data_IF_910476919431
#
_entry.id   IF_910476919431
#
_cell.length_a   1.000
_cell.length_b   1.000
_cell.length_c   1.000
_cell.angle_alpha   90.00
_cell.angle_beta   90.00
_cell.angle_gamma   90.00
#
_symmetry.space_group_name_H-M   'P 1'
#
loop_
_entity.id
_entity.type
_entity.pdbx_description
1 polymer ?
#
# COMPACT_ATOMS: atom_id res chain seq x y z
N UNK A 1 -2.72 7.45 -17.17
CA UNK A 1 -4.77 7.72 -16.83
C UNK A 1 -4.60 9.21 -15.88
N UNK A 2 -5.88 9.38 -15.53
CA UNK A 2 -5.96 10.45 -14.97
C UNK A 2 -6.67 9.65 -13.71
N UNK A 3 -6.64 10.72 -12.42
CA UNK A 3 -7.31 10.15 -10.98
C UNK A 3 -8.96 9.85 -11.29
N UNK A 4 -9.46 10.49 -11.96
CA UNK A 4 -10.62 10.25 -12.22
C UNK A 4 -11.19 9.06 -13.25
N UNK A 5 -10.49 9.01 -13.84
CA UNK A 5 -10.45 7.56 -14.85
C UNK A 5 -10.49 6.13 -13.97
N UNK A 6 -9.15 6.49 -13.54
CA UNK A 6 -9.13 5.29 -12.96
C UNK A 6 -9.86 5.28 -11.35
N UNK A 7 -10.95 5.68 -10.99
CA UNK A 7 -11.36 5.71 -9.84
C UNK A 7 -12.79 5.25 -10.74
N UNK A 8 -13.16 5.69 -12.05
CA UNK A 8 -14.33 5.20 -12.71
C UNK A 8 -14.04 3.62 -12.90
N UNK A 9 -12.66 3.63 -13.69
CA UNK A 9 -12.29 2.00 -13.55
C UNK A 9 -12.69 1.30 -12.36
N UNK A 10 -12.36 1.80 -11.01
CA UNK A 10 -12.16 0.79 -10.15
C UNK A 10 -13.63 0.92 -9.23
N UNK A 11 -14.55 1.78 -9.65
CA UNK A 11 -15.98 1.08 -9.08
C UNK A 11 -16.75 0.52 -10.01
N UNK A 12 -16.46 0.25 -11.31
CA UNK A 12 -16.89 -0.41 -12.18
C UNK A 12 -16.62 -2.01 -11.63
N UNK A 13 -15.43 -2.26 -11.42
CA UNK A 13 -15.13 -3.30 -11.10
C UNK A 13 -16.13 -4.08 -9.76
N UNK A 14 -16.60 -5.65 -9.98
CA UNK A 14 -17.05 -5.86 -8.81
C UNK A 14 -16.33 -6.11 -7.32
N UNK A 15 -14.69 -6.26 -7.55
CA UNK A 15 -13.65 -6.74 -6.51
C UNK A 15 -12.51 -6.31 -6.87
N UNK A 16 -12.30 -4.64 -7.02
CA UNK A 16 -10.87 -4.32 -7.27
C UNK A 16 -9.59 -4.76 -6.45
N UNK A 17 -8.76 -5.03 -6.80
CA UNK A 17 -7.62 -5.06 -6.01
C UNK A 17 -6.38 -4.06 -6.38
N UNK A 18 -5.89 -3.37 -5.48
CA UNK A 18 -5.07 -2.28 -5.91
C UNK A 18 -3.48 -2.17 -5.73
N UNK A 19 -2.84 -2.68 -7.13
CA UNK A 19 -1.46 -3.05 -6.20
C UNK A 19 -0.81 -1.76 -6.22
N UNK A 20 0.01 -1.25 -5.09
CA UNK A 20 0.72 -0.60 -5.00
C UNK A 20 2.21 -1.07 -4.64
N UNK A 21 3.02 -0.74 -5.54
CA UNK A 21 4.84 -1.26 -6.01
C UNK A 21 4.94 -0.09 -6.13
N UNK A 22 6.14 0.20 -5.79
CA UNK A 22 7.57 1.43 -6.19
C UNK A 22 8.78 1.06 -5.99
N UNK A 23 9.92 2.05 -6.31
CA UNK A 23 11.15 1.58 -5.82
C UNK A 23 11.40 1.36 -4.55
N UNK A 24 12.81 0.94 -4.61
CA UNK A 24 13.73 0.26 -3.29
C UNK A 24 14.41 1.69 -2.69
N UNK A 25 14.34 2.95 -3.49
CA UNK A 25 15.03 4.08 -3.20
C UNK A 25 14.51 5.21 -3.70
N UNK A 26 13.39 6.06 -2.77
CA UNK A 26 13.18 6.94 -2.82
C UNK A 26 13.34 8.09 -2.66
N UNK A 27 13.80 8.84 -3.49
CA UNK A 27 13.96 10.41 -2.99
C UNK A 27 13.27 11.40 -1.89
N UNK A 28 13.95 11.85 -1.24
CA UNK A 28 13.29 12.34 0.13
C UNK A 28 12.43 13.37 -0.36
N UNK A 29 12.49 14.50 -1.24
CA UNK A 29 11.26 15.09 -2.11
C UNK A 29 10.27 14.07 -2.46
N UNK A 30 10.09 12.88 -2.58
CA UNK A 30 8.72 12.71 -3.36
C UNK A 30 8.23 11.62 -2.33
N UNK A 31 9.35 11.11 -0.82
CA UNK A 31 8.62 10.36 0.19
C UNK A 31 6.93 10.64 0.80
N UNK A 32 6.87 12.07 0.90
CA UNK A 32 5.73 12.93 1.70
C UNK A 32 4.53 12.77 0.49
N UNK A 33 4.75 12.78 -0.92
CA UNK A 33 4.16 12.01 -1.92
C UNK A 33 3.64 10.89 -1.93
N UNK A 34 4.41 10.10 -1.77
CA UNK A 34 3.89 8.65 -1.84
C UNK A 34 2.98 8.48 -0.35
N UNK A 35 3.51 9.00 0.35
CA UNK A 35 2.61 8.72 2.31
C UNK A 35 1.28 9.36 1.72
N UNK A 36 0.95 10.69 1.02
CA UNK A 36 -0.14 11.33 0.77
C UNK A 36 -0.91 10.57 -0.01
N UNK A 37 -0.36 9.85 -0.99
CA UNK A 37 -0.85 8.74 -2.07
C UNK A 37 -1.81 7.72 -1.16
N UNK A 38 -0.82 7.19 -0.32
CA UNK A 38 -1.86 5.87 0.34
C UNK A 38 -2.98 6.43 1.43
N UNK A 39 -2.92 7.67 1.99
CA UNK A 39 -4.00 7.97 2.13
C UNK A 39 -5.28 8.49 1.70
N UNK A 40 -4.74 9.12 0.78
CA UNK A 40 -5.65 9.42 -0.58
C UNK A 40 -6.30 8.23 -1.15
N UNK A 41 -5.97 7.34 -1.37
CA UNK A 41 -6.64 5.75 -1.48
C UNK A 41 -7.59 5.11 -1.16
N UNK A 42 -7.08 4.98 0.15
CA UNK A 42 -7.56 4.56 1.30
C UNK A 42 -9.03 5.01 1.40
N UNK A 43 -8.68 7.07 1.28
CA UNK A 43 -9.62 7.34 1.57
C UNK A 43 -10.91 7.46 0.97
N UNK A 44 -10.57 7.20 -0.72
CA UNK A 44 -11.20 7.55 -1.74
C UNK A 44 -12.03 5.91 -1.95
N UNK A 45 -11.59 4.80 -1.43
CA UNK A 45 -11.98 3.93 -1.94
C UNK A 45 -12.20 2.71 -0.64
N UNK A 46 -12.65 3.02 0.06
CA UNK A 46 -13.05 2.47 1.88
C UNK A 46 -13.24 0.83 1.63
N UNK A 47 -14.01 0.38 0.42
CA UNK A 47 -13.81 -0.97 0.70
C UNK A 47 -13.02 -1.83 -0.37
N UNK A 48 -11.90 -1.25 -0.85
CA UNK A 48 -11.09 -2.17 -1.95
C UNK A 48 -9.86 -2.82 -0.81
N UNK A 49 -9.59 -3.50 -1.50
CA UNK A 49 -7.92 -4.28 -1.01
C UNK A 49 -6.75 -3.95 -1.88
N UNK A 50 -5.57 -3.21 -1.20
CA UNK A 50 -4.49 -2.99 -1.42
C UNK A 50 -3.70 -3.99 -1.07
N UNK A 51 -2.59 -4.52 -2.44
CA UNK A 51 -1.51 -5.07 -2.41
C UNK A 51 -0.47 -4.82 -2.26
N UNK A 52 0.78 -5.22 -1.75
CA UNK A 52 2.02 -4.05 -1.52
C UNK A 52 2.75 -5.23 -1.29
N UNK A 53 4.61 -5.61 -1.91
CA UNK A 53 5.78 -6.26 -1.72
C UNK A 53 6.12 -6.66 -0.27
N UNK A 54 6.10 -5.66 0.61
CA UNK A 54 6.72 -5.58 1.94
C UNK A 54 7.95 -5.48 2.00
N UNK A 55 8.49 -4.44 0.72
CA UNK A 55 9.56 -3.73 0.53
C UNK A 55 10.18 -2.60 1.37
N UNK A 56 10.68 -2.48 1.84
CA UNK A 56 11.24 -1.44 2.12
C UNK A 56 11.58 -0.09 1.11
N UNK A 57 10.96 1.21 1.61
CA UNK A 57 11.08 2.61 0.88
C UNK A 57 9.42 2.49 0.78
N UNK A 58 8.87 2.80 -1.10
CA UNK A 58 7.84 3.10 -1.70
C UNK A 58 6.92 1.87 -1.00
N UNK A 59 6.74 0.87 -0.80
CA UNK A 59 5.95 -0.21 0.02
C UNK A 59 5.59 0.08 1.19
N UNK A 60 6.37 0.51 2.39
CA UNK A 60 6.60 0.80 3.69
C UNK A 60 5.73 2.12 3.47
N UNK A 61 6.08 3.60 2.59
CA UNK A 61 5.34 4.31 2.84
C UNK A 61 3.69 3.90 2.55
N UNK A 62 3.68 3.89 1.54
CA UNK A 62 2.26 2.84 1.44
C UNK A 62 1.50 2.25 2.13
N UNK A 63 1.95 1.23 2.37
CA UNK A 63 1.34 0.17 4.10
C UNK A 63 1.25 1.40 4.91
N UNK A 64 1.65 1.99 5.29
CA UNK A 64 1.98 2.84 6.94
C UNK A 64 0.65 3.54 6.69
N UNK A 65 0.24 4.41 5.50
CA UNK A 65 -0.82 5.80 5.57
C UNK A 65 -2.31 4.24 5.63
N UNK A 66 -2.08 3.75 4.64
CA UNK A 66 -3.11 2.72 4.14
C UNK A 66 -3.74 1.85 5.91
N UNK A 67 -2.78 1.83 6.84
CA UNK A 67 -3.00 1.32 7.79
C UNK A 67 -3.40 2.85 8.80
N UNK A 68 -3.00 3.53 8.77
CA UNK A 68 -3.33 5.01 9.41
C UNK A 68 -5.28 5.21 9.09
N UNK A 69 -5.40 4.69 7.69
CA UNK A 69 -6.85 5.39 7.53
C UNK A 69 -7.30 3.71 7.99
N UNK A 70 -7.25 2.65 7.55
CA UNK A 70 -7.82 1.76 7.77
C UNK A 70 -7.10 0.08 7.35
N UNK A 71 -6.81 -0.41 8.26
CA UNK A 71 -5.69 -1.62 8.49
C UNK A 71 -6.48 -2.82 7.74
N UNK A 72 -7.58 -2.74 7.60
CA UNK A 72 -8.31 -3.57 7.12
C UNK A 72 -8.24 -4.12 5.44
N UNK A 73 -7.52 -3.15 4.94
CA UNK A 73 -7.66 -2.78 3.28
C UNK A 73 -6.05 -3.22 2.86
N UNK A 74 -5.46 -3.80 3.56
CA UNK A 74 -3.89 -3.60 3.51
C UNK A 74 -3.90 -5.46 3.51
N UNK A 75 -3.02 -5.77 2.72
CA UNK A 75 -2.53 -7.34 1.96
C UNK A 75 -1.10 -7.32 1.72
N UNK A 76 -0.33 -7.78 2.75
CA UNK A 76 1.21 -7.97 2.48
C UNK A 76 1.64 -8.96 1.57
N UNK A 77 2.03 -9.58 0.61
CA UNK A 77 2.32 -10.50 -0.37
C UNK A 77 3.62 -10.55 -0.06
N UNK A 78 4.18 -11.34 0.86
CA UNK A 78 5.52 -12.24 1.22
C UNK A 78 5.67 -13.17 0.83
N UNK A 79 7.29 -13.15 0.76
CA UNK A 79 7.89 -14.25 0.31
C UNK A 79 7.67 -15.30 0.91
N UNK A 80 7.86 -16.47 0.56
CA UNK A 80 7.77 -18.02 0.85
C UNK A 80 9.12 -18.41 2.05
N UNK A 81 9.53 -17.55 2.36
CA UNK A 81 11.00 -18.08 3.34
C UNK A 81 9.64 -18.30 5.01
N UNK A 82 9.87 -19.01 5.59
CA UNK A 82 9.79 -19.68 6.94
C UNK A 82 9.98 -18.57 8.11
N UNK A 83 10.25 -16.89 7.76
CA UNK A 83 10.52 -15.87 8.39
C UNK A 83 10.08 -14.43 7.69
N UNK A 84 8.68 -14.56 7.41
CA UNK A 84 8.40 -13.72 6.78
C UNK A 84 8.23 -12.18 7.75
N UNK A 85 8.95 -11.49 7.94
CA UNK A 85 9.19 -10.29 8.57
C UNK A 85 8.15 -9.35 7.75
N UNK A 86 6.81 -8.51 8.41
CA UNK A 86 6.16 -7.54 7.99
C UNK A 86 6.73 -6.21 8.06
N UNK A 87 7.47 -5.54 7.76
CA UNK A 87 8.39 -4.24 7.84
C UNK A 87 7.52 -2.77 7.60
N UNK A 88 7.64 -2.02 8.77
CA UNK A 88 7.14 -0.64 8.62
C UNK A 88 7.99 -0.08 9.37
N UNK A 89 8.20 1.42 8.77
CA UNK A 89 9.36 2.74 9.38
C UNK A 89 9.80 2.24 10.49
N UNK A 90 9.03 2.22 11.72
CA UNK A 90 8.33 2.04 12.71
C UNK A 90 8.40 0.55 13.86
N UNK A 91 8.45 -0.39 13.25
CA UNK A 91 7.73 -1.59 13.64
C UNK A 91 7.59 -2.90 12.61
N UNK A 92 8.37 -3.71 13.08
CA UNK A 92 8.37 -5.21 12.54
C UNK A 92 8.06 -6.35 13.38
N UNK A 93 6.94 -6.87 12.59
CA UNK A 93 6.68 -8.48 12.76
C UNK A 93 6.63 -9.54 12.17
N UNK A 94 7.21 -10.22 12.50
CA UNK A 94 7.03 -11.72 12.14
C UNK A 94 6.50 -12.37 12.61
N UNK A 95 6.09 -13.56 11.67
CA UNK A 95 5.08 -14.77 11.22
C UNK A 95 5.93 -15.67 11.65
N UNK A 96 5.83 -16.52 12.93
CA UNK A 96 6.60 -17.77 13.44
C UNK A 96 6.05 -18.59 12.35
#
# INVERSE_FOLDING_TARGET
MLFNEFSNLVFSLPSPVILLEGSRSVEDADKEKLTALGAKLASAFPNIVFRSGNADDADSFFAEDILQVNPKQLELILPNDRKSCVRFRHRQVCLN
#
